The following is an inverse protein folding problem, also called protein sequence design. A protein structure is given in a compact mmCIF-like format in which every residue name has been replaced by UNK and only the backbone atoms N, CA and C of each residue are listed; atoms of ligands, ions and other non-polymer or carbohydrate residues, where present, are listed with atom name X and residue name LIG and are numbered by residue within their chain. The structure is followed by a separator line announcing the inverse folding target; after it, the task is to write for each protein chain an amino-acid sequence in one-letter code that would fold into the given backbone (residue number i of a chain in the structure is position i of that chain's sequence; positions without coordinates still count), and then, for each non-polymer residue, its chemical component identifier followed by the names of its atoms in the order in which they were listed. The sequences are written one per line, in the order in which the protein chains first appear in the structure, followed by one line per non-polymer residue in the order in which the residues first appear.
data_IF_983515040450
#
_entry.id   IF_983515040450
#
_cell.length_a   1.000
_cell.length_b   1.000
_cell.length_c   1.000
_cell.angle_alpha   90.00
_cell.angle_beta   90.00
_cell.angle_gamma   90.00
#
_symmetry.space_group_name_H-M   'P 1'
#
loop_
_entity.id
_entity.type
_entity.pdbx_description
1 polymer ?
#
# COMPACT_ATOMS: atom_id res chain seq x y z
N UNK A 1 11.32 12.80 46.30
CA UNK A 1 11.88 13.08 44.86
C UNK A 1 11.46 12.22 43.72
N UNK A 2 11.46 10.27 44.69
CA UNK A 2 11.94 9.06 43.73
C UNK A 2 10.69 8.61 42.73
N UNK A 3 9.70 8.88 43.50
CA UNK A 3 8.34 8.91 43.32
C UNK A 3 7.70 9.52 41.20
N UNK A 4 8.23 11.03 41.68
CA UNK A 4 8.21 11.89 40.39
C UNK A 4 9.10 11.16 39.10
N UNK A 5 9.81 10.72 39.37
CA UNK A 5 11.12 10.32 38.18
C UNK A 5 10.73 9.12 37.86
N UNK A 6 10.29 8.19 38.62
CA UNK A 6 9.37 6.84 38.21
C UNK A 6 8.24 6.70 37.46
N UNK A 7 7.50 8.11 37.16
CA UNK A 7 6.37 8.02 36.79
C UNK A 7 6.66 8.82 35.26
N UNK A 8 7.86 9.63 35.13
CA UNK A 8 8.32 10.03 33.83
C UNK A 8 9.01 9.34 33.23
N UNK A 9 9.68 8.37 34.06
CA UNK A 9 10.81 7.19 33.24
C UNK A 9 9.66 6.08 32.57
N UNK A 10 8.44 5.38 33.36
CA UNK A 10 7.32 4.91 32.73
C UNK A 10 6.27 5.34 31.59
N UNK A 11 6.41 6.50 31.42
CA UNK A 11 5.97 7.25 30.28
C UNK A 11 6.82 7.56 29.19
N UNK A 12 8.04 7.59 29.45
CA UNK A 12 8.98 7.36 27.95
C UNK A 12 9.35 6.07 27.44
N UNK A 13 9.18 5.16 28.70
CA UNK A 13 9.02 3.68 27.87
C UNK A 13 7.53 3.05 27.28
N UNK A 14 6.35 4.09 27.53
CA UNK A 14 5.61 3.73 27.04
C UNK A 14 5.62 3.98 25.55
N UNK A 15 5.79 5.55 25.45
CA UNK A 15 5.93 6.13 24.14
C UNK A 15 6.87 5.30 23.12
N UNK A 16 8.08 4.45 23.57
CA UNK A 16 9.25 4.20 22.94
C UNK A 16 8.45 2.69 22.26
N UNK A 17 7.50 2.03 22.92
CA UNK A 17 7.17 1.33 22.66
C UNK A 17 5.97 1.37 21.79
N UNK A 18 5.08 2.24 21.53
CA UNK A 18 4.19 2.22 20.57
C UNK A 18 4.53 2.99 19.54
N UNK A 19 6.06 3.18 19.27
CA UNK A 19 6.64 3.41 17.42
C UNK A 19 6.66 2.28 16.94
N UNK A 20 7.32 1.10 17.91
CA UNK A 20 7.83 0.29 17.33
C UNK A 20 6.51 -0.39 16.43
N UNK A 21 4.89 -0.61 16.88
CA UNK A 21 3.94 -1.30 16.22
C UNK A 21 3.29 -1.09 15.18
N UNK A 22 4.37 -0.51 14.23
CA UNK A 22 3.83 -0.05 12.80
C UNK A 22 4.12 -1.37 11.92
N UNK A 23 3.14 -2.75 12.44
CA UNK A 23 3.07 -3.81 11.51
C UNK A 23 2.31 -3.35 10.42
N UNK A 24 3.03 -3.12 9.03
CA UNK A 24 2.48 -3.44 7.69
C UNK A 24 1.51 -5.14 8.10
N UNK A 25 0.25 -4.84 7.76
CA UNK A 25 -0.48 -6.12 7.74
C UNK A 25 -0.47 -6.20 5.97
N UNK A 26 0.59 -6.50 5.62
CA UNK A 26 0.68 -7.65 4.35
C UNK A 26 -0.14 -8.57 4.26
N UNK A 27 -1.70 -8.19 3.80
CA UNK A 27 -2.75 -9.29 4.03
C UNK A 27 -2.14 -9.90 2.45
N UNK A 28 -1.61 -10.92 3.06
CA UNK A 28 -0.75 -12.14 1.85
C UNK A 28 -1.93 -12.23 1.31
N UNK A 29 -1.82 -12.27 0.07
CA UNK A 29 -2.85 -12.56 -1.27
C UNK A 29 -2.70 -13.98 -0.90
N UNK A 30 -3.74 -15.02 -1.00
CA UNK A 30 -3.63 -15.96 -1.09
C UNK A 30 -2.94 -16.77 -2.27
N UNK A 31 -2.60 -17.97 -2.08
CA UNK A 31 -1.67 -18.07 -3.78
C UNK A 31 -2.80 -18.31 -4.82
N UNK A 32 -4.22 -18.98 -4.77
CA UNK A 32 -5.32 -19.34 -5.40
C UNK A 32 -5.66 -17.18 -5.57
N UNK A 33 -5.45 -16.94 -5.01
CA UNK A 33 -6.23 -15.35 -5.16
C UNK A 33 -4.89 -14.56 -6.61
N UNK A 34 -3.69 -14.85 -5.92
CA UNK A 34 -2.52 -14.61 -6.71
C UNK A 34 -2.47 -15.01 -8.45
N UNK A 35 -2.87 -16.28 -8.42
CA UNK A 35 -2.76 -17.23 -9.83
C UNK A 35 -4.04 -16.76 -10.55
N UNK A 36 -5.10 -16.24 -10.06
CA UNK A 36 -6.26 -15.62 -10.67
C UNK A 36 -5.97 -14.26 -11.32
N UNK A 37 -5.46 -13.86 -10.29
CA UNK A 37 -4.86 -12.09 -10.52
C UNK A 37 -4.48 -12.42 -11.51
N UNK A 38 -2.49 -12.98 -12.24
CA UNK A 38 -2.26 -13.27 -12.90
C UNK A 38 -3.01 -13.69 -14.07
N UNK A 39 -3.67 -14.90 -13.97
CA UNK A 39 -3.97 -15.72 -14.84
C UNK A 39 -5.09 -14.92 -16.01
N UNK A 40 -6.22 -14.11 -15.31
CA UNK A 40 -7.47 -13.64 -15.81
C UNK A 40 -7.07 -12.43 -15.49
N UNK A 41 -6.92 -11.52 -14.39
CA UNK A 41 -6.94 -10.09 -14.29
C UNK A 41 -5.89 -9.13 -15.01
N UNK A 42 -4.41 -9.75 -14.88
CA UNK A 42 -3.43 -8.71 -15.34
C UNK A 42 -3.60 -9.20 -17.10
N UNK A 43 -4.18 -10.34 -17.72
CA UNK A 43 -3.97 -9.88 -19.27
C UNK A 43 -5.22 -8.88 -19.66
N UNK A 44 -6.20 -9.16 -18.87
CA UNK A 44 -7.18 -7.67 -19.28
C UNK A 44 -6.80 -6.65 -19.30
N UNK A 45 -5.83 -6.29 -18.21
CA UNK A 45 -5.54 -5.11 -17.69
C UNK A 45 -4.72 -4.29 -19.03
N UNK A 46 -3.71 -5.43 -19.35
CA UNK A 46 -2.47 -5.58 -20.65
C UNK A 46 -3.49 -5.32 -21.88
N UNK A 47 -4.11 -5.94 -22.25
CA UNK A 47 -5.15 -5.78 -23.58
C UNK A 47 -6.12 -4.57 -23.11
N UNK A 48 -6.61 -4.39 -22.59
CA UNK A 48 -7.40 -3.25 -22.61
C UNK A 48 -7.37 -1.66 -22.05
N UNK A 49 -6.50 -2.04 -20.92
CA UNK A 49 -6.13 -0.78 -20.14
C UNK A 49 -4.87 0.22 -20.47
N UNK A 50 -3.72 -0.88 -20.10
CA UNK A 50 -2.25 0.05 -19.84
C UNK A 50 -2.10 0.27 -21.00
N UNK A 51 -2.68 0.18 -22.17
CA UNK A 51 -2.06 1.26 -23.12
C UNK A 51 -2.29 2.45 -22.86
N UNK A 52 -3.46 3.17 -22.22
CA UNK A 52 -3.23 4.32 -21.35
C UNK A 52 -3.28 4.66 -20.08
N UNK A 53 -2.90 3.67 -19.02
CA UNK A 53 -2.88 3.72 -17.93
C UNK A 53 -1.85 3.21 -17.14
N UNK A 54 -0.60 3.29 -17.77
CA UNK A 54 0.40 2.00 -17.35
C UNK A 54 1.57 3.43 -17.49
N UNK A 55 2.48 2.78 -16.75
CA UNK A 55 3.69 3.63 -17.26
C UNK A 55 4.48 3.50 -18.84
N UNK A 56 3.92 2.45 -19.04
CA UNK A 56 4.84 2.76 -20.62
C UNK A 56 3.92 3.12 -22.09
N UNK A 57 2.63 3.85 -21.45
CA UNK A 57 1.84 4.79 -22.04
C UNK A 57 2.80 6.17 -22.15
N UNK A 58 2.68 6.80 -23.94
CA UNK A 58 3.03 7.62 -24.18
C UNK A 58 2.34 9.06 -22.80
N UNK A 59 1.17 8.79 -22.94
CA UNK A 59 0.39 9.99 -22.04
C UNK A 59 -0.58 9.36 -21.10
N UNK A 60 -0.21 9.41 -19.70
CA UNK A 60 -0.91 8.68 -18.60
C UNK A 60 -2.45 9.33 -18.76
N UNK A 61 -3.41 9.15 -19.64
CA UNK A 61 -4.27 9.24 -19.16
C UNK A 61 -5.70 9.30 -18.08
N UNK A 62 -6.00 10.90 -18.00
CA UNK A 62 -6.78 11.26 -16.76
C UNK A 62 -6.21 10.86 -15.43
N UNK A 63 -5.11 11.12 -15.94
CA UNK A 63 -3.61 10.92 -14.15
C UNK A 63 -4.23 9.08 -13.47
N UNK A 64 -4.46 8.44 -14.62
CA UNK A 64 -4.76 7.54 -14.06
C UNK A 64 -3.63 6.22 -14.09
N UNK A 65 -3.69 5.62 -13.12
CA UNK A 65 -2.09 4.56 -13.04
C UNK A 65 -2.76 3.13 -12.75
N UNK A 66 -2.79 2.19 -13.09
CA UNK A 66 -3.19 0.67 -13.02
C UNK A 66 -1.84 -0.39 -12.87
N UNK A 67 -0.87 0.38 -13.59
CA UNK A 67 0.46 -1.19 -13.15
C UNK A 67 0.99 -0.71 -11.85
N UNK A 68 0.62 0.08 -11.04
CA UNK A 68 1.23 0.05 -9.53
C UNK A 68 -0.09 0.48 -8.67
N UNK A 69 0.19 -0.32 -7.80
CA UNK A 69 -0.69 -0.23 -6.14
C UNK A 69 -1.00 0.87 -5.98
N UNK A 70 -0.12 1.68 -5.84
CA UNK A 70 -0.23 3.17 -5.13
C UNK A 70 -0.58 4.14 -6.17
N UNK A 71 -0.62 3.95 -7.55
CA UNK A 71 -2.13 4.53 -8.93
C UNK A 71 -3.38 4.06 -8.27
N UNK A 72 -3.53 2.85 -8.38
CA UNK A 72 -4.83 2.36 -7.68
C UNK A 72 -5.47 3.05 -6.43
N UNK A 73 -4.82 3.09 -5.62
CA UNK A 73 -5.24 3.64 -4.44
C UNK A 73 -5.05 5.08 -4.79
N UNK A 74 -4.32 6.01 -5.23
CA UNK A 74 -4.92 7.62 -5.49
C UNK A 74 -6.23 7.49 -6.46
N UNK A 75 -6.24 7.07 -7.35
CA UNK A 75 -7.29 7.28 -8.00
C UNK A 75 -6.81 7.98 -9.57
N UNK A 76 -7.29 8.62 -10.55
CA UNK A 76 -7.37 9.67 -11.32
C UNK A 76 -8.14 10.62 -11.01
N UNK A 77 -7.45 11.60 -11.94
CA UNK A 77 -7.77 13.31 -11.55
C UNK A 77 -9.73 13.58 -11.40
N UNK A 78 -10.37 12.64 -10.45
CA UNK A 78 -11.66 13.22 -10.56
C UNK A 78 -12.14 13.54 -9.49
#
# INVERSE_FOLDING_TARGET
MRVCRLRTTLLAICVLTALASHGSADDALSPEAREFFETKVRPALVEHCYACHSAESPELQGGLRLDLKAGWQRGGDS
#
